data_IF_741816230816
#
_entry.id   IF_741816230816
#
_cell.length_a   1.000
_cell.length_b   1.000
_cell.length_c   1.000
_cell.angle_alpha   90.00
_cell.angle_beta   90.00
_cell.angle_gamma   90.00
#
_symmetry.space_group_name_H-M   'P 1'
#
loop_
_entity.id
_entity.type
_entity.pdbx_description
1 polymer ?
#
# COMPACT_ATOMS: atom_id res chain seq x y z
N UNK A 1 7.94 1.74 8.57
CA UNK A 1 6.66 0.88 9.42
C UNK A 1 6.13 -0.20 8.70
N UNK A 2 5.77 -1.51 8.72
CA UNK A 2 5.14 -2.52 7.68
C UNK A 2 3.79 -2.71 8.24
N UNK A 3 2.79 -2.87 7.01
CA UNK A 3 1.64 -3.19 6.76
C UNK A 3 1.84 -4.84 6.56
N UNK A 4 1.06 -5.67 6.66
CA UNK A 4 0.55 -6.74 6.48
C UNK A 4 -0.38 -7.13 6.32
N UNK A 5 -1.15 -7.68 5.42
CA UNK A 5 -2.74 -8.32 5.24
C UNK A 5 -3.03 -9.42 4.20
N UNK A 6 -4.44 -9.35 4.31
CA UNK A 6 -4.52 -10.40 3.05
C UNK A 6 -5.95 -9.37 1.83
N UNK A 7 -5.80 -9.97 0.68
CA UNK A 7 -6.61 -9.36 -0.11
C UNK A 7 -8.01 -9.66 0.29
N UNK A 8 -8.72 -8.30 -0.13
CA UNK A 8 -10.26 -9.18 -0.34
C UNK A 8 -10.39 -10.27 -1.66
N UNK A 9 -9.54 -9.34 -2.53
CA UNK A 9 -9.38 -10.41 -4.00
C UNK A 9 -8.03 -10.73 -4.23
N UNK A 10 -7.80 -11.73 -4.42
CA UNK A 10 -6.13 -12.14 -4.82
C UNK A 10 -5.72 -11.66 -6.67
N UNK A 11 -4.75 -11.41 -6.09
CA UNK A 11 -3.74 -11.00 -7.20
C UNK A 11 -3.64 -11.75 -8.15
N UNK A 12 -3.78 -12.53 -9.00
CA UNK A 12 -3.32 -13.85 -9.66
C UNK A 12 -3.59 -14.94 -8.36
N UNK A 13 -2.42 -15.73 -8.12
CA UNK A 13 -2.73 -16.41 -6.90
C UNK A 13 -2.03 -16.10 -5.47
N UNK A 14 -1.83 -14.83 -5.84
CA UNK A 14 -1.04 -13.96 -4.32
C UNK A 14 -2.15 -13.54 -3.51
N UNK A 15 -2.71 -14.25 -2.42
CA UNK A 15 -3.47 -13.57 -1.33
C UNK A 15 -3.10 -12.84 -0.07
N UNK A 16 -1.56 -12.17 -0.33
CA UNK A 16 -1.36 -11.84 1.13
C UNK A 16 -0.21 -10.69 0.08
N UNK A 17 -0.06 -9.66 1.09
CA UNK A 17 0.67 -8.89 0.99
C UNK A 17 1.99 -8.13 2.11
N UNK A 18 2.14 -7.78 1.98
CA UNK A 18 3.75 -7.24 2.94
C UNK A 18 4.10 -5.40 2.15
N UNK A 19 3.87 -4.20 2.99
CA UNK A 19 4.07 -2.94 2.38
C UNK A 19 4.77 -2.11 3.54
N UNK A 20 6.07 -2.40 3.03
CA UNK A 20 6.83 -1.44 3.60
C UNK A 20 6.83 0.20 3.56
N UNK A 21 6.54 0.76 4.27
CA UNK A 21 6.20 2.05 4.51
C UNK A 21 7.34 3.36 4.98
N UNK A 22 7.81 4.16 4.52
CA UNK A 22 8.63 4.94 4.69
C UNK A 22 8.19 6.20 4.90
N UNK A 23 8.57 7.25 5.23
CA UNK A 23 8.77 8.32 5.13
C UNK A 23 10.02 9.10 4.11
N UNK A 24 8.96 10.18 3.53
CA UNK A 24 10.21 11.37 2.78
C UNK A 24 10.04 12.54 2.61
N UNK A 25 10.82 13.29 2.88
CA UNK A 25 10.56 14.79 2.53
C UNK A 25 10.29 15.05 1.05
N UNK A 26 10.49 14.17 0.13
CA UNK A 26 10.74 13.51 -1.20
C UNK A 26 10.02 13.21 -1.67
N UNK A 27 8.76 12.32 -1.71
CA UNK A 27 8.35 11.26 -2.63
C UNK A 27 8.99 11.42 -3.18
N UNK A 28 9.71 10.40 -4.15
CA UNK A 28 10.43 10.30 -5.02
C UNK A 28 9.03 9.89 -6.05
N UNK A 29 8.36 11.47 -6.93
CA UNK A 29 7.32 10.87 -7.59
C UNK A 29 8.36 9.89 -8.83
N UNK A 30 8.51 9.28 -9.34
CA UNK A 30 9.13 8.48 -10.28
C UNK A 30 9.09 9.02 -11.20
N UNK A 31 10.82 9.25 -12.21
CA UNK A 31 10.40 10.13 -12.82
C UNK A 31 9.85 9.66 -14.54
N UNK A 32 8.12 9.56 -14.31
CA UNK A 32 7.75 8.82 -15.87
C UNK A 32 6.51 9.62 -15.36
N UNK A 33 5.23 9.17 -16.42
CA UNK A 33 4.29 10.43 -16.39
C UNK A 33 2.68 10.11 -15.52
N UNK A 34 3.54 9.67 -14.82
CA UNK A 34 2.10 9.05 -13.43
C UNK A 34 2.99 9.20 -12.01
N UNK A 35 2.70 10.11 -11.32
CA UNK A 35 2.65 10.20 -9.97
C UNK A 35 2.65 8.97 -8.98
N UNK A 36 3.86 8.31 -9.01
CA UNK A 36 3.89 6.90 -8.40
C UNK A 36 4.10 7.22 -6.93
N UNK A 37 3.66 6.67 -6.19
CA UNK A 37 3.60 6.63 -4.25
C UNK A 37 4.62 5.79 -4.01
N UNK A 38 4.63 4.66 -4.80
CA UNK A 38 5.76 3.54 -4.50
C UNK A 38 5.54 1.81 -5.41
N UNK A 39 6.26 0.91 -5.38
CA UNK A 39 5.78 -0.11 -6.14
C UNK A 39 6.04 -1.26 -5.43
N UNK A 40 5.03 -2.56 -6.16
CA UNK A 40 5.63 -4.18 -5.74
C UNK A 40 7.18 -4.51 -6.36
N UNK A 41 7.85 -4.74 -5.42
CA UNK A 41 8.91 -5.56 -6.58
C UNK A 41 9.16 -6.32 -6.20
N UNK A 42 8.03 -7.40 -5.26
CA UNK A 42 7.75 -8.59 -5.63
C UNK A 42 6.41 -9.47 -5.60
N UNK A 43 6.12 -9.98 -6.57
CA UNK A 43 4.68 -10.37 -6.67
C UNK A 43 4.69 -12.21 -5.87
N UNK A 44 5.60 -12.48 -5.90
CA UNK A 44 5.54 -14.20 -5.75
C UNK A 44 6.59 -14.76 -4.54
N UNK A 45 6.12 -15.25 -3.40
CA UNK A 45 4.75 -16.21 -3.38
C UNK A 45 3.70 -14.85 -2.30
N UNK A 46 4.47 -13.96 -2.08
CA UNK A 46 3.77 -13.21 -1.06
C UNK A 46 3.99 -11.59 -2.30
N UNK A 47 3.34 -10.68 -2.39
CA UNK A 47 3.06 -9.62 -2.95
C UNK A 47 3.85 -8.25 -2.06
N UNK A 48 4.90 -7.96 -1.98
CA UNK A 48 5.91 -7.66 -1.63
C UNK A 48 6.60 -5.77 -2.04
N UNK A 49 5.47 -4.81 -1.23
CA UNK A 49 5.38 -3.20 -1.63
C UNK A 49 6.47 -2.34 -0.90
N UNK A 50 7.05 -1.57 -1.34
CA UNK A 50 7.55 -0.12 -0.73
C UNK A 50 6.55 0.57 -1.34
N UNK A 51 6.42 1.81 -0.08
CA UNK A 51 5.63 3.21 -0.22
C UNK A 51 6.14 3.97 0.06
N UNK A 52 6.30 5.32 -0.45
CA UNK A 52 7.16 6.36 0.00
C UNK A 52 6.07 7.48 0.18
N UNK A 53 5.88 8.22 1.72
CA UNK A 53 4.70 9.16 1.76
C UNK A 53 5.35 10.34 2.65
N UNK A 54 4.68 11.52 2.14
CA UNK A 54 5.11 13.03 2.98
C UNK A 54 4.93 12.10 4.43
N UNK A 55 6.04 13.33 5.56
CA UNK A 55 6.12 12.68 6.80
C UNK A 55 4.91 13.01 7.44
N UNK A 56 3.81 13.98 7.20
CA UNK A 56 2.50 13.99 8.06
C UNK A 56 1.68 12.64 7.46
N UNK A 57 1.51 12.28 6.68
CA UNK A 57 0.88 11.65 6.31
C UNK A 57 1.56 10.17 7.31
N UNK A 58 2.55 10.18 7.01
CA UNK A 58 3.28 9.08 7.46
C UNK A 58 3.26 8.98 9.40
N UNK A 59 3.03 9.78 9.62
CA UNK A 59 2.69 10.49 10.93
C UNK A 59 1.12 10.24 11.63
N UNK A 60 0.20 10.58 11.07
CA UNK A 60 -1.09 10.22 10.43
C UNK A 60 -1.39 8.46 10.23
N UNK A 61 -1.12 8.23 9.83
CA UNK A 61 -1.35 6.37 9.38
C UNK A 61 -0.38 5.33 10.68
N UNK A 62 0.87 6.29 11.71
CA UNK A 62 1.38 5.56 12.65
C UNK A 62 0.50 5.84 13.89
N UNK A 63 0.34 7.25 14.03
CA UNK A 63 -0.96 6.95 15.06
C UNK A 63 -2.02 6.21 15.08
N UNK A 64 -3.08 5.83 13.72
CA UNK A 64 -3.99 5.06 13.08
C UNK A 64 -3.16 3.76 13.72
N UNK A 65 -2.38 3.34 13.28
CA UNK A 65 -1.99 2.06 13.48
C UNK A 65 -1.87 1.71 15.00
N UNK A 66 -1.27 3.15 16.02
CA UNK A 66 -0.21 2.61 17.03
C UNK A 66 -2.31 2.59 18.00
N UNK A 67 -2.85 3.05 17.89
CA UNK A 67 -4.23 3.06 18.49
C UNK A 67 -5.49 1.99 17.86
N UNK A 68 -4.89 1.24 16.78
CA UNK A 68 -5.82 0.08 16.44
C UNK A 68 -7.09 0.53 15.46
N UNK A 69 -7.07 1.91 14.89
CA UNK A 69 -7.64 2.61 14.33
C UNK A 69 -7.98 2.01 12.87
N UNK A 70 -6.43 1.63 12.74
CA UNK A 70 -6.67 1.55 11.33
C UNK A 70 -7.41 0.28 10.87
N UNK A 71 -8.92 0.17 10.00
CA UNK A 71 -9.34 -0.83 10.15
C UNK A 71 -8.99 -2.12 8.03
N UNK A 72 -8.82 -0.43 7.54
CA UNK A 72 -8.75 -0.64 5.88
C UNK A 72 -7.48 -0.22 4.98
N UNK A 73 -6.62 -1.05 4.22
CA UNK A 73 -6.02 -0.10 3.65
C UNK A 73 -6.39 -0.66 2.14
N UNK A 74 -6.32 0.52 1.22
CA UNK A 74 -6.44 0.32 -0.07
C UNK A 74 -5.40 0.81 -1.07
N UNK A 75 -4.62 0.11 -1.91
CA UNK A 75 -3.74 0.24 -2.94
C UNK A 75 -4.22 0.44 -4.52
N UNK A 76 -3.94 1.04 -5.02
CA UNK A 76 -4.50 1.12 -6.55
C UNK A 76 -2.59 0.84 -7.25
N UNK A 77 -2.74 0.36 -8.19
CA UNK A 77 -1.46 0.02 -8.94
C UNK A 77 -2.00 -0.54 -10.20
N UNK A 78 -0.64 -0.02 -11.03
CA UNK A 78 -0.92 -0.88 -12.03
C UNK A 78 -0.95 -1.99 -12.35
N UNK A 79 -1.47 -2.44 -13.63
CA UNK A 79 -1.66 -4.10 -13.74
C UNK A 79 0.25 -4.31 -14.12
N UNK A 80 0.15 -5.56 -12.96
CA UNK A 80 1.56 -6.19 -12.72
C UNK A 80 2.36 -6.09 -14.21
N UNK A 81 3.30 -6.05 -14.47
CA UNK A 81 4.29 -6.17 -15.48
C UNK A 81 5.57 -6.66 -15.21
N UNK A 82 5.75 -8.55 -15.89
CA UNK A 82 6.85 -9.60 -14.77
C UNK A 82 6.16 -9.50 -13.41
N UNK A 83 7.32 -9.14 -12.50
CA UNK A 83 7.19 -9.68 -11.15
C UNK A 83 7.12 -8.12 -10.23
N UNK A 84 6.75 -7.22 -11.16
CA UNK A 84 7.06 -5.65 -10.53
C UNK A 84 5.61 -5.08 -11.18
N UNK A 85 5.22 -4.23 -9.84
CA UNK A 85 3.56 -3.12 -10.61
C UNK A 85 3.96 -1.87 -9.83
N UNK A 86 3.50 -0.49 -10.39
CA UNK A 86 3.79 0.41 -9.42
C UNK A 86 2.28 0.94 -8.48
N UNK A 87 2.57 1.73 -7.74
CA UNK A 87 1.59 1.91 -6.74
C UNK A 87 1.28 3.34 -6.88
N UNK A 88 0.19 3.90 -7.35
CA UNK A 88 -0.41 4.94 -7.48
C UNK A 88 -0.92 5.61 -6.51
N UNK A 89 -1.37 5.28 -5.68
CA UNK A 89 -2.17 5.35 -4.58
C UNK A 89 -2.11 4.94 -3.79
N UNK A 90 -2.17 5.10 -2.26
CA UNK A 90 -2.95 4.13 -1.06
C UNK A 90 -3.47 5.10 -0.49
N UNK A 91 -4.54 4.30 0.26
CA UNK A 91 -5.44 5.41 1.05
C UNK A 91 -5.70 4.19 2.50
N UNK A 92 -5.81 4.64 3.49
CA UNK A 92 -6.64 4.01 4.80
C UNK A 92 -7.42 5.04 5.38
N UNK A 93 -8.23 3.77 5.61
CA UNK A 93 -9.79 3.69 6.45
C UNK A 93 -9.90 3.62 7.94
N UNK A 94 -10.27 4.15 8.66
CA UNK A 94 -10.80 3.67 10.15
C UNK A 94 -12.41 2.87 10.16
N UNK A 95 -13.04 2.63 9.09
CA UNK A 95 -14.32 2.49 8.71
C UNK A 95 -13.98 0.74 8.70
N UNK A 96 -14.73 -0.20 9.37
CA UNK A 96 -14.65 -1.15 8.44
C UNK A 96 -15.40 -1.40 7.25
N UNK A 97 -15.41 -2.72 6.40
CA UNK A 97 -16.27 -2.70 5.52
C UNK A 97 -17.56 -2.70 5.99
N UNK A 98 -18.79 -1.93 5.36
CA UNK A 98 -19.95 -2.26 5.62
C UNK A 98 -20.54 -3.35 4.86
N UNK A 99 -20.46 -4.15 6.11
CA UNK A 99 -20.81 -5.49 5.57
C UNK A 99 -22.81 -5.90 5.61
N UNK A 100 -22.78 -5.47 4.05
CA UNK A 100 -23.78 -5.54 3.52
C UNK A 100 -24.87 -6.21 3.91
N UNK A 101 -25.46 -6.27 4.64
CA UNK A 101 -26.12 -8.06 5.40
C UNK A 101 -27.20 -8.82 3.81
#
# INVERSE_FOLDING_TARGET
>A
MQLKGEFTEPVGEVTRFLIQVSSTDKPDIGNTDLPTVGAFISINPELQGVVDMAEGHFQELLTLAASGHLARCFVAFTVPFGRSAKIVSIDFSTRAPDHEP
#
